data_IF_675048893127
#
_entry.id   IF_675048893127
#
_cell.length_a   1.000
_cell.length_b   1.000
_cell.length_c   1.000
_cell.angle_alpha   90.00
_cell.angle_beta   90.00
_cell.angle_gamma   90.00
#
_symmetry.space_group_name_H-M   'P 1'
#
loop_
_entity.id
_entity.type
_entity.pdbx_description
1 polymer ?
#
# COMPACT_ATOMS: atom_id res chain seq x y z
N UNK A 1 46.82 -11.50 7.08
CA UNK A 1 45.12 -11.98 6.81
C UNK A 1 44.10 -11.96 7.70
N UNK A 2 43.37 -11.63 7.60
CA UNK A 2 42.16 -11.65 8.18
C UNK A 2 41.04 -12.40 6.93
N UNK A 3 40.38 -13.22 7.58
CA UNK A 3 39.49 -14.81 6.66
C UNK A 3 38.29 -14.15 6.79
N UNK A 4 37.94 -13.24 6.09
CA UNK A 4 36.48 -13.24 5.44
C UNK A 4 35.13 -14.49 6.01
N UNK A 5 34.62 -14.11 7.14
CA UNK A 5 34.09 -15.60 7.52
C UNK A 5 32.67 -15.43 6.51
N UNK A 6 32.50 -15.16 5.38
CA UNK A 6 31.25 -15.32 4.49
C UNK A 6 29.90 -16.18 5.06
N UNK A 7 29.08 -15.78 6.06
CA UNK A 7 28.18 -16.54 6.05
C UNK A 7 27.28 -17.23 4.87
N UNK A 8 27.40 -18.43 4.39
CA UNK A 8 26.70 -19.16 3.88
C UNK A 8 25.44 -19.46 4.23
N UNK A 9 24.56 -19.18 4.65
CA UNK A 9 23.45 -19.36 5.22
C UNK A 9 22.74 -20.24 4.15
N UNK A 10 23.41 -21.78 4.62
CA UNK A 10 23.01 -23.17 3.60
C UNK A 10 21.55 -23.34 4.38
N UNK A 11 20.56 -22.75 3.29
CA UNK A 11 18.90 -23.25 3.45
C UNK A 11 18.74 -24.44 2.97
N UNK A 12 19.14 -25.39 4.38
CA UNK A 12 18.12 -26.98 4.12
C UNK A 12 17.10 -26.99 3.41
N UNK A 13 16.79 -27.88 2.73
CA UNK A 13 15.71 -28.51 1.52
C UNK A 13 14.55 -28.43 3.29
N UNK A 14 14.47 -28.73 4.31
CA UNK A 14 13.83 -29.41 5.38
C UNK A 14 13.11 -28.22 5.82
N UNK A 15 13.91 -26.96 5.99
CA UNK A 15 13.57 -25.67 6.25
C UNK A 15 12.66 -24.76 4.85
N UNK A 16 13.58 -24.96 3.91
CA UNK A 16 12.69 -24.67 2.61
C UNK A 16 10.88 -24.82 2.59
N UNK A 17 10.97 -26.56 2.90
CA UNK A 17 9.66 -27.36 2.67
C UNK A 17 8.81 -26.51 4.24
N UNK A 18 9.27 -26.17 5.19
CA UNK A 18 8.40 -25.78 6.83
C UNK A 18 8.57 -24.21 6.29
N UNK A 19 8.94 -22.99 5.45
CA UNK A 19 8.54 -22.42 5.03
C UNK A 19 7.74 -22.07 4.00
N UNK A 20 7.38 -22.99 3.28
CA UNK A 20 6.39 -23.09 2.18
C UNK A 20 5.38 -23.49 2.30
N UNK A 21 4.98 -24.51 3.54
CA UNK A 21 3.80 -24.52 4.28
C UNK A 21 3.70 -23.92 5.15
N UNK A 22 4.18 -22.91 6.01
CA UNK A 22 3.91 -21.87 6.64
C UNK A 22 3.23 -20.49 5.40
N UNK A 23 4.09 -20.52 4.75
CA UNK A 23 3.34 -19.27 3.56
C UNK A 23 1.91 -19.77 2.64
N UNK A 24 1.87 -21.08 2.79
CA UNK A 24 -0.03 -21.22 2.45
C UNK A 24 -0.51 -21.46 3.11
N UNK A 25 -0.38 -21.50 4.81
CA UNK A 25 -1.20 -21.22 5.92
C UNK A 25 -1.18 -19.72 5.90
N UNK A 26 -0.49 -18.97 5.89
CA UNK A 26 -0.53 -17.46 6.22
C UNK A 26 -1.77 -17.03 4.69
N UNK A 27 -1.53 -17.48 3.55
CA UNK A 27 -2.33 -17.35 1.88
C UNK A 27 -3.56 -17.61 2.86
N UNK A 28 -3.79 -18.95 3.14
CA UNK A 28 -5.42 -19.13 3.68
C UNK A 28 -5.75 -18.29 4.63
N UNK A 29 -5.24 -18.46 5.67
CA UNK A 29 -5.61 -16.86 6.86
C UNK A 29 -6.02 -16.01 6.46
N UNK A 30 -5.10 -15.61 5.55
CA UNK A 30 -5.69 -14.02 4.71
C UNK A 30 -6.62 -13.88 4.11
N UNK A 31 -6.73 -14.74 3.50
CA UNK A 31 -8.05 -15.09 2.43
C UNK A 31 -9.41 -15.19 3.46
N UNK A 32 -9.37 -16.24 4.66
CA UNK A 32 -10.23 -16.00 5.66
C UNK A 32 -10.77 -14.92 6.22
N UNK A 33 -9.49 -13.77 6.33
CA UNK A 33 -9.88 -12.85 6.91
C UNK A 33 -10.13 -12.02 6.16
N UNK A 34 -9.79 -11.81 4.89
CA UNK A 34 -10.79 -11.19 3.94
C UNK A 34 -11.74 -11.28 3.36
N UNK A 35 -12.50 -12.61 3.33
CA UNK A 35 -14.01 -13.22 3.32
C UNK A 35 -14.59 -12.38 4.67
N UNK A 36 -14.21 -12.21 5.86
CA UNK A 36 -14.92 -11.67 6.83
C UNK A 36 -14.76 -10.46 6.97
N UNK A 37 -14.30 -9.40 6.52
CA UNK A 37 -14.08 -8.32 6.03
C UNK A 37 -14.83 -7.33 5.64
N UNK A 38 -15.31 -8.40 4.01
CA UNK A 38 -16.02 -7.90 3.12
C UNK A 38 -17.57 -7.60 3.59
N UNK A 39 -18.00 -5.80 3.06
CA UNK A 39 -19.23 -5.16 3.60
C UNK A 39 -19.02 -4.68 4.82
N UNK A 40 -17.92 -5.07 5.60
CA UNK A 40 -17.63 -3.89 6.95
C UNK A 40 -17.49 -2.69 6.25
N UNK A 41 -17.89 -1.76 6.94
CA UNK A 41 -17.88 -0.19 7.29
C UNK A 41 -16.07 0.28 7.22
N UNK A 42 -15.40 0.74 6.58
CA UNK A 42 -14.07 1.41 6.69
C UNK A 42 -13.99 2.55 7.37
N UNK A 43 -13.26 2.53 8.82
CA UNK A 43 -12.98 4.06 9.52
C UNK A 43 -11.66 4.77 9.26
N UNK A 44 -11.76 6.04 9.51
CA UNK A 44 -10.68 6.78 10.14
C UNK A 44 -9.82 5.67 10.58
N UNK A 45 -8.29 6.03 10.81
CA UNK A 45 -7.31 5.32 11.45
C UNK A 45 -7.05 3.60 10.90
N UNK A 46 -8.40 3.18 10.46
CA UNK A 46 -8.00 1.39 9.53
C UNK A 46 -6.60 1.46 9.05
N UNK A 47 -5.98 0.82 8.63
CA UNK A 47 -4.87 0.38 7.96
C UNK A 47 -5.24 -0.64 6.79
N UNK A 48 -4.88 0.08 5.65
CA UNK A 48 -5.35 -0.71 4.49
C UNK A 48 -4.77 -1.08 3.44
N UNK A 49 -4.60 -2.21 2.83
CA UNK A 49 -3.89 -2.68 1.45
C UNK A 49 -5.07 -1.94 -0.10
N UNK A 50 -3.69 -1.22 -1.01
CA UNK A 50 -5.03 -0.78 -1.84
C UNK A 50 -4.84 -1.60 -3.53
N UNK A 51 -5.29 -2.12 -3.97
CA UNK A 51 -5.42 -3.11 -5.15
C UNK A 51 -5.71 -2.52 -5.92
N UNK A 52 -5.20 -2.59 -6.95
CA UNK A 52 -5.95 -2.09 -8.45
C UNK A 52 -6.52 -3.07 -9.22
N UNK A 53 -7.75 -2.77 -9.39
CA UNK A 53 -8.68 -4.49 -9.50
C UNK A 53 -8.02 -4.60 -11.16
N UNK A 54 -7.50 -3.96 -12.19
CA UNK A 54 -7.50 -4.21 -13.39
C UNK A 54 -6.26 -5.07 -13.46
N UNK A 55 -5.24 -4.78 -12.96
CA UNK A 55 -4.26 -5.86 -12.86
C UNK A 55 -3.95 -6.41 -11.49
N UNK A 56 -4.49 -6.48 -10.81
CA UNK A 56 -4.56 -7.28 -9.57
C UNK A 56 -3.35 -6.77 -8.28
N UNK A 57 -2.93 -5.58 -9.05
CA UNK A 57 -1.25 -5.74 -8.12
C UNK A 57 -1.59 -4.48 -6.39
N UNK A 58 -1.10 -4.58 -6.11
CA UNK A 58 -1.01 -3.62 -4.63
C UNK A 58 -0.02 -2.03 -4.94
N UNK A 59 -0.80 -1.41 -4.52
CA UNK A 59 -0.15 -0.33 -4.31
C UNK A 59 0.90 -0.21 -3.14
N UNK A 60 2.23 -0.03 -3.49
CA UNK A 60 3.73 -0.21 -2.57
C UNK A 60 4.18 1.16 -2.43
N UNK A 61 4.69 1.56 -1.51
CA UNK A 61 5.56 2.65 -0.95
C UNK A 61 6.85 1.37 -1.28
N UNK A 62 7.90 2.22 -1.62
CA UNK A 62 9.04 1.88 -2.06
C UNK A 62 10.15 2.69 -1.27
N UNK A 63 11.78 1.86 -0.44
CA UNK A 63 12.17 3.01 -0.18
C UNK A 63 13.26 3.82 -1.56
N UNK A 64 13.22 3.15 -2.53
CA UNK A 64 13.87 3.77 -3.64
C UNK A 64 13.28 5.49 -4.03
N UNK A 65 14.13 6.19 -4.25
CA UNK A 65 13.76 7.39 -4.21
C UNK A 65 12.53 7.58 -5.33
N UNK A 66 11.78 8.51 -5.36
CA UNK A 66 10.69 9.24 -6.61
C UNK A 66 12.18 9.48 -7.65
N UNK A 67 11.47 9.01 -9.26
CA UNK A 67 11.79 9.73 -10.40
C UNK A 67 12.98 10.52 -10.73
N UNK A 68 12.08 11.66 -9.93
CA UNK A 68 12.35 13.72 -9.69
C UNK A 68 13.21 13.88 -9.24
N UNK A 69 12.56 13.42 -7.50
CA UNK A 69 13.03 14.05 -6.48
C UNK A 69 14.04 12.25 -5.12
N UNK A 70 14.74 12.99 -5.05
CA UNK A 70 15.66 11.91 -4.15
C UNK A 70 15.58 12.36 -2.58
N UNK A 71 14.85 13.33 -2.89
CA UNK A 71 13.89 13.47 -0.80
C UNK A 71 12.87 12.97 -0.82
N UNK A 72 11.91 12.41 -1.77
CA UNK A 72 11.03 11.74 -1.71
C UNK A 72 10.88 10.12 -2.03
N UNK A 73 9.99 9.37 -1.79
CA UNK A 73 10.08 7.56 -2.02
C UNK A 73 8.98 8.03 -3.04
N UNK A 74 9.59 6.57 -3.93
CA UNK A 74 8.78 6.29 -5.21
C UNK A 74 7.27 5.26 -4.52
N UNK A 75 6.05 5.29 -5.30
CA UNK A 75 5.54 4.47 -5.21
C UNK A 75 4.67 3.62 -6.35
N UNK A 76 4.81 2.70 -5.89
CA UNK A 76 4.38 1.41 -7.65
C UNK A 76 3.21 0.63 -7.22
N UNK A 77 2.69 -0.42 -8.45
CA UNK A 77 1.99 -1.35 -8.06
C UNK A 77 2.92 -2.69 -8.25
N UNK A 78 2.95 -3.30 -6.98
CA UNK A 78 3.69 -4.92 -7.00
C UNK A 78 2.71 -5.89 -6.74
N UNK A 79 3.24 -6.79 -7.49
CA UNK A 79 2.56 -8.67 -7.39
C UNK A 79 1.98 -9.37 -5.90
N UNK A 80 3.44 -9.30 -5.36
CA UNK A 80 2.84 -9.03 -3.82
C UNK A 80 3.36 -7.61 -2.69
N UNK A 81 2.90 -8.04 -1.79
CA UNK A 81 2.09 -6.89 -0.91
C UNK A 81 2.96 -7.35 0.18
N UNK A 82 3.62 -6.22 1.40
CA UNK A 82 3.85 -6.34 2.67
C UNK A 82 3.47 -5.16 3.23
N UNK A 83 4.10 -5.15 4.45
CA UNK A 83 4.42 -3.61 5.55
C UNK A 83 4.52 -2.97 4.66
N UNK A 84 4.86 -2.57 3.72
CA UNK A 84 5.41 -1.32 2.74
C UNK A 84 3.80 -0.90 1.99
N UNK A 85 3.64 -1.55 1.77
CA UNK A 85 1.63 -1.25 1.07
C UNK A 85 1.02 -1.40 2.28
N UNK A 86 0.88 -1.19 3.35
CA UNK A 86 0.18 -0.61 4.64
C UNK A 86 -0.07 0.60 4.21
N UNK A 87 -1.72 1.44 4.06
CA UNK A 87 -2.09 2.52 4.69
C UNK A 87 -2.59 2.80 5.76
N UNK A 88 -2.21 3.93 6.30
CA UNK A 88 -3.12 4.53 7.76
C UNK A 88 -3.88 5.52 6.56
N UNK A 89 -5.62 5.78 7.00
CA UNK A 89 -6.14 6.22 6.51
C UNK A 89 -6.88 7.63 6.84
N UNK A 90 -6.24 8.37 7.10
CA UNK A 90 -6.58 9.97 7.82
C UNK A 90 -7.93 10.55 6.99
N UNK A 91 -8.47 11.93 8.09
CA UNK A 91 -8.97 12.28 7.28
C UNK A 91 -8.26 13.39 7.18
N UNK A 92 -8.60 14.35 5.89
CA UNK A 92 -7.72 15.92 5.80
C UNK A 92 -8.24 16.81 6.45
N UNK A 93 -9.49 16.39 7.23
CA UNK A 93 -10.01 17.64 8.33
C UNK A 93 -9.97 17.16 9.92
N UNK A 94 -9.77 18.06 10.78
CA UNK A 94 -10.01 17.97 12.02
C UNK A 94 -11.08 17.90 13.18
N UNK A 95 -12.26 17.56 11.84
CA UNK A 95 -13.28 17.57 12.75
C UNK A 95 -14.40 15.90 12.69
N UNK A 96 -13.35 15.26 11.95
CA UNK A 96 -13.40 13.65 12.28
C UNK A 96 -12.77 13.06 12.81
N UNK A 97 -12.89 12.19 13.84
CA UNK A 97 -12.26 11.77 14.66
C UNK A 97 -11.70 10.02 13.70
N UNK A 98 -10.77 9.32 14.70
CA UNK A 98 -10.22 8.16 14.19
C UNK A 98 -11.15 6.86 14.32
N UNK A 99 -12.34 7.11 14.37
CA UNK A 99 -13.32 5.86 14.41
C UNK A 99 -14.78 6.69 13.80
N UNK A 100 -14.31 7.44 12.89
CA UNK A 100 -15.11 7.48 12.38
C UNK A 100 -15.79 6.89 11.15
N UNK A 101 -16.74 6.39 10.40
CA UNK A 101 -17.10 5.59 8.96
C UNK A 101 -16.51 6.91 8.28
N UNK A 102 -15.83 6.34 7.19
CA UNK A 102 -15.56 7.35 6.18
C UNK A 102 -16.61 7.28 4.84
N UNK A 103 -17.12 8.06 4.46
CA UNK A 103 -18.48 7.97 3.56
C UNK A 103 -17.57 8.39 2.08
N UNK A 104 -18.51 8.00 1.28
CA UNK A 104 -18.34 8.56 -0.11
C UNK A 104 -18.25 9.89 -0.30
N UNK A 105 -17.11 10.57 -1.13
CA UNK A 105 -16.84 11.91 -1.39
C UNK A 105 -15.91 12.62 -0.08
N UNK A 106 -15.89 11.78 1.00
CA UNK A 106 -14.48 12.17 1.82
C UNK A 106 -14.08 12.42 1.61
N UNK A 107 -12.72 13.40 2.02
CA UNK A 107 -11.28 14.00 1.59
C UNK A 107 -10.58 12.91 2.56
N UNK A 108 -9.40 12.33 2.18
CA UNK A 108 -8.68 11.23 2.69
C UNK A 108 -7.08 11.61 2.47
N UNK A 109 -6.08 11.35 3.37
CA UNK A 109 -4.63 11.49 3.21
C UNK A 109 -4.27 9.83 3.62
N UNK A 110 -4.03 9.61 2.75
CA UNK A 110 -3.24 8.44 2.94
C UNK A 110 -1.52 8.47 3.55
N UNK A 111 -1.17 7.36 4.82
CA UNK A 111 -0.09 7.76 5.46
C UNK A 111 0.88 6.38 5.10
N UNK A 112 1.61 5.82 4.72
CA UNK A 112 2.53 4.93 4.99
C UNK A 112 2.86 4.70 6.44
N UNK A 113 3.69 3.86 6.52
CA UNK A 113 4.16 2.99 7.94
C UNK A 113 5.20 4.21 8.20
N UNK A 114 5.93 4.54 7.46
CA UNK A 114 7.51 5.80 7.35
C UNK A 114 6.55 7.28 7.93
N UNK A 115 5.49 7.25 8.06
CA UNK A 115 4.38 8.66 8.62
C UNK A 115 4.69 9.42 7.22
N UNK A 116 4.99 8.85 6.04
CA UNK A 116 4.88 9.77 4.46
C UNK A 116 3.95 9.95 3.88
N UNK A 117 3.01 10.56 3.44
CA UNK A 117 2.01 10.94 2.48
C UNK A 117 2.31 10.67 1.30
N UNK A 118 0.79 9.78 0.75
CA UNK A 118 0.95 9.44 -0.82
C UNK A 118 0.64 10.38 -1.76
N UNK A 119 1.03 11.43 -2.66
CA UNK A 119 0.36 12.82 -3.00
C UNK A 119 0.84 12.62 -4.68
N UNK A 120 0.23 13.33 -6.02
CA UNK A 120 1.05 13.44 -6.71
C UNK A 120 1.96 14.62 -6.64
N UNK A 121 2.69 14.35 -8.23
CA UNK A 121 4.08 15.16 -7.81
C UNK A 121 3.79 16.39 -8.55
N UNK A 122 4.76 17.63 -9.05
CA UNK A 122 4.47 18.65 -9.74
C UNK A 122 4.83 18.46 -10.80
N UNK A 123 6.45 17.90 -11.19
CA UNK A 123 7.04 17.47 -12.03
C UNK A 123 6.51 16.39 -12.86
N UNK A 124 6.89 16.60 -14.20
CA UNK A 124 5.83 16.26 -15.70
C UNK A 124 6.63 15.19 -16.40
N UNK A 125 6.83 14.43 -16.62
CA UNK A 125 7.36 13.32 -17.81
C UNK A 125 7.71 14.00 -18.91
N UNK A 126 9.36 14.26 -19.24
CA UNK A 126 9.45 14.55 -20.73
C UNK A 126 8.68 14.21 -22.04
N UNK A 127 8.80 12.76 -21.85
CA UNK A 127 7.96 12.16 -22.76
C UNK A 127 6.43 11.86 -22.45
N UNK A 128 5.88 12.51 -21.73
CA UNK A 128 4.50 12.06 -21.11
C UNK A 128 4.03 13.86 -20.33
N UNK A 129 3.65 14.47 -20.90
CA UNK A 129 2.92 15.86 -20.54
C UNK A 129 1.79 15.55 -19.94
N UNK A 130 0.91 14.41 -20.10
CA UNK A 130 -0.32 14.21 -19.54
C UNK A 130 -0.39 13.34 -18.11
N UNK A 131 1.01 13.02 -17.79
CA UNK A 131 1.00 12.30 -16.58
C UNK A 131 1.91 12.82 -15.68
N UNK A 132 1.32 13.01 -14.09
CA UNK A 132 2.50 13.30 -12.57
C UNK A 132 2.53 11.97 -12.15
N UNK A 133 4.29 11.69 -11.98
CA UNK A 133 4.30 10.61 -10.98
C UNK A 133 3.73 10.68 -9.07
N UNK A 134 3.02 9.87 -9.10
CA UNK A 134 2.72 9.77 -7.30
C UNK A 134 3.76 9.26 -6.85
N UNK A 135 4.09 9.85 -5.97
CA UNK A 135 5.16 9.52 -4.77
C UNK A 135 4.83 9.82 -2.95
N UNK A 136 5.42 9.25 -2.37
CA UNK A 136 5.62 9.74 -0.76
C UNK A 136 6.03 10.60 -0.28
N UNK A 137 6.29 11.25 0.58
CA UNK A 137 6.25 12.83 0.64
C UNK A 137 5.95 13.54 2.26
N UNK A 138 6.55 14.56 2.88
CA UNK A 138 6.06 15.02 4.18
C UNK A 138 5.14 15.65 3.85
N UNK A 139 4.91 16.49 2.77
CA UNK A 139 3.53 17.61 2.71
C UNK A 139 2.52 16.43 2.67
N UNK A 140 1.54 16.83 3.38
CA UNK A 140 0.04 16.22 3.38
C UNK A 140 -0.30 16.75 1.96
N UNK A 141 -1.36 15.89 1.36
CA UNK A 141 -2.19 15.73 0.34
C UNK A 141 -3.41 14.45 0.18
N UNK A 142 -4.27 14.90 -0.31
CA UNK A 142 -5.59 14.27 0.19
C UNK A 142 -6.27 13.89 -1.04
N UNK A 143 -7.01 12.66 -1.09
CA UNK A 143 -7.46 12.05 -2.00
C UNK A 143 -8.65 11.67 -1.51
N UNK A 144 -9.80 12.31 -3.05
CA UNK A 144 -11.47 12.21 -2.54
C UNK A 144 -11.97 10.67 -3.31
N UNK A 145 -12.74 10.16 -2.04
CA UNK A 145 -13.34 8.89 -1.94
C UNK A 145 -14.31 8.94 -3.01
N UNK A 146 -14.29 8.22 -3.72
CA UNK A 146 -15.39 7.60 -4.85
C UNK A 146 -15.77 6.42 -5.12
N UNK A 147 -17.01 6.58 -5.50
CA UNK A 147 -17.51 4.76 -5.96
C UNK A 147 -17.52 4.53 -7.03
N UNK A 148 -17.37 3.55 -7.27
CA UNK A 148 -17.57 3.04 -8.68
C UNK A 148 -18.78 1.81 -8.52
N UNK A 149 -19.74 2.62 -9.56
CA UNK A 149 -21.17 1.66 -9.34
C UNK A 149 -20.91 0.40 -10.51
N UNK A 150 -20.19 0.49 -11.27
CA UNK A 150 -19.97 -0.51 -12.02
C UNK A 150 -19.69 -1.93 -11.38
N UNK A 151 -19.36 -2.08 -10.41
CA UNK A 151 -19.15 -3.08 -9.80
C UNK A 151 -19.86 -3.96 -8.98
N UNK A 152 -20.94 -3.50 -8.89
CA UNK A 152 -22.31 -4.09 -8.08
C UNK A 152 -23.24 -5.37 -8.58
N UNK A 153 -22.83 -5.91 -10.07
CA UNK A 153 -23.06 -6.93 -10.62
C UNK A 153 -22.39 -8.23 -9.89
N UNK A 154 -21.96 -8.40 -8.80
CA UNK A 154 -21.80 -10.09 -8.73
C UNK A 154 -23.00 -10.58 -7.48
N UNK A 155 -23.83 -10.85 -7.86
CA UNK A 155 -24.79 -11.41 -6.82
C UNK A 155 -25.26 -12.90 -7.86
#
# INVERSE_FOLDING_TARGET
MQREHCWSVKCDEKSLSLLRKAAKREAQTNNEELQSKLGQPIHYGDQAYLMHVRSGRYLTHNRNPSAFNRLQKSVSLMEEFGEDSIFTIHSRHKFRNITDVIYCKDEITLLTREGLYVGESKDMWANRVDMLEVRSMRSATHWKVGVDVRGTTLA
#
